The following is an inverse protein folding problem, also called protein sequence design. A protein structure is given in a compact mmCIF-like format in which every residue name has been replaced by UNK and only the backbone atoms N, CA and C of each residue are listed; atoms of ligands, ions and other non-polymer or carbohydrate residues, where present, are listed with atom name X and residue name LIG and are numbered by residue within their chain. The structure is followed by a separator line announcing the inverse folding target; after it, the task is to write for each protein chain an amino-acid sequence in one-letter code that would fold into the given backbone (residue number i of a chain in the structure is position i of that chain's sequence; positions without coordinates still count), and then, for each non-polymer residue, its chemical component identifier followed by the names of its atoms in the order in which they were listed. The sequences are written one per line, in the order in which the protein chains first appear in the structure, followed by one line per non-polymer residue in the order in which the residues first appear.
data_IF_135364028611
#
_entry.id   IF_135364028611
#
_cell.length_a   1.000
_cell.length_b   1.000
_cell.length_c   1.000
_cell.angle_alpha   90.00
_cell.angle_beta   90.00
_cell.angle_gamma   90.00
#
_symmetry.space_group_name_H-M   'P 1'
#
loop_
_entity.id
_entity.type
_entity.pdbx_description
1 polymer ?
#
# COMPACT_ATOMS: atom_id res chain seq x y z
N UNK A 1 9.44 4.51 7.70
CA UNK A 1 11.23 4.04 7.79
C UNK A 1 11.91 4.92 7.20
N UNK A 2 10.89 5.37 6.04
CA UNK A 2 11.97 6.18 5.34
C UNK A 2 11.75 7.37 4.83
N UNK A 3 10.19 8.13 5.24
CA UNK A 3 10.10 9.44 5.18
C UNK A 3 10.70 10.25 6.88
N UNK A 4 11.36 11.06 6.34
CA UNK A 4 12.07 12.48 6.94
C UNK A 4 12.15 13.86 5.79
N UNK A 5 12.14 14.86 6.42
CA UNK A 5 12.15 16.64 5.76
C UNK A 5 13.31 16.22 5.05
N UNK A 6 14.74 16.09 5.29
CA UNK A 6 16.60 15.71 4.44
C UNK A 6 15.70 14.87 3.53
N UNK A 7 15.16 14.01 3.16
CA UNK A 7 14.95 12.95 2.27
C UNK A 7 13.97 13.12 1.31
N UNK A 8 12.85 13.83 2.11
CA UNK A 8 12.09 15.18 0.79
C UNK A 8 13.05 15.78 0.29
N UNK A 9 13.39 16.82 0.66
CA UNK A 9 14.20 17.62 0.17
C UNK A 9 15.50 17.45 -1.10
N UNK A 10 16.01 16.12 -0.79
CA UNK A 10 17.08 15.64 -1.35
C UNK A 10 16.09 14.83 -2.54
N UNK A 11 14.85 14.52 -2.27
CA UNK A 11 13.85 13.81 -3.56
C UNK A 11 13.52 15.10 -4.84
N UNK A 12 13.12 16.38 -3.86
CA UNK A 12 12.62 17.39 -4.25
C UNK A 12 13.63 18.43 -5.58
N UNK A 13 14.88 18.08 -4.34
CA UNK A 13 16.46 18.32 -5.59
C UNK A 13 16.79 17.26 -6.73
N UNK A 14 15.87 16.05 -7.15
CA UNK A 14 15.85 15.63 -8.16
C UNK A 14 14.74 15.59 -8.63
N UNK A 15 13.83 16.43 -8.84
CA UNK A 15 12.73 16.66 -9.48
C UNK A 15 11.48 15.14 -9.37
N UNK A 16 12.17 14.83 -7.88
CA UNK A 16 10.75 13.39 -7.25
C UNK A 16 10.17 14.05 -6.40
N UNK A 17 8.96 13.56 -5.92
CA UNK A 17 8.31 13.69 -4.88
C UNK A 17 7.80 12.59 -3.90
N UNK A 18 7.62 13.31 -2.72
CA UNK A 18 7.47 11.75 -1.96
C UNK A 18 6.50 12.14 -1.18
N UNK A 19 5.83 11.30 -0.40
CA UNK A 19 4.55 11.07 0.59
C UNK A 19 4.83 10.09 1.27
N UNK A 20 4.49 10.26 2.77
CA UNK A 20 4.64 9.35 3.88
C UNK A 20 4.19 9.24 5.07
N UNK A 21 3.94 8.49 5.87
CA UNK A 21 3.93 8.21 7.54
C UNK A 21 5.35 8.81 7.64
N UNK A 22 5.46 9.44 8.87
CA UNK A 22 6.80 9.23 9.60
C UNK A 22 6.72 9.10 11.11
N UNK A 23 7.31 8.88 11.70
CA UNK A 23 8.10 9.40 13.13
C UNK A 23 7.60 10.30 13.71
N UNK A 24 7.10 10.90 14.72
CA UNK A 24 7.41 12.31 15.63
C UNK A 24 8.34 12.44 16.02
N UNK A 25 9.74 11.28 16.18
CA UNK A 25 10.54 11.86 15.97
C UNK A 25 11.75 11.76 15.12
N UNK A 26 12.98 12.25 15.22
CA UNK A 26 13.96 12.45 14.64
C UNK A 26 14.07 12.68 13.07
N UNK A 27 12.82 12.56 12.49
CA UNK A 27 12.29 12.72 10.90
C UNK A 27 11.99 14.67 10.41
N UNK A 28 12.61 15.18 11.17
CA UNK A 28 12.28 16.63 10.65
C UNK A 28 10.60 17.27 10.82
N UNK A 29 10.12 16.75 11.88
CA UNK A 29 8.43 17.60 12.02
C UNK A 29 8.66 18.34 13.03
N UNK A 30 8.07 19.72 12.50
CA UNK A 30 7.95 20.70 13.37
C UNK A 30 6.83 20.69 15.03
N UNK A 31 7.51 21.17 15.69
CA UNK A 31 7.02 20.27 17.19
C UNK A 31 5.64 21.12 17.22
N UNK A 32 5.02 21.98 16.92
CA UNK A 32 3.71 22.82 16.04
C UNK A 32 2.61 21.50 15.89
N UNK A 33 2.88 20.41 15.02
CA UNK A 33 2.34 19.57 14.76
C UNK A 33 2.52 18.82 14.89
N UNK A 34 3.40 18.44 16.15
CA UNK A 34 3.84 16.95 16.79
C UNK A 34 2.58 16.90 17.65
N UNK A 35 1.74 15.51 18.03
CA UNK A 35 0.72 15.51 18.87
C UNK A 35 1.11 14.29 19.66
N UNK A 36 0.92 14.10 20.79
CA UNK A 36 1.46 12.93 22.06
C UNK A 36 -0.23 11.77 22.13
N UNK A 37 0.35 10.43 22.06
CA UNK A 37 -0.65 9.66 22.34
C UNK A 37 -1.57 9.97 23.90
N UNK A 38 -2.59 10.46 24.04
CA UNK A 38 -3.38 10.39 25.22
C UNK A 38 -3.96 8.83 25.54
N UNK A 39 -4.30 8.62 26.85
CA UNK A 39 -4.71 7.14 27.28
C UNK A 39 -6.64 7.77 27.68
N UNK A 40 -6.44 8.55 28.82
CA UNK A 40 -8.08 9.12 29.20
C UNK A 40 -9.07 9.20 28.04
N UNK A 41 -10.28 8.45 28.26
CA UNK A 41 -10.98 8.52 27.11
C UNK A 41 -11.91 10.16 26.94
N UNK A 42 -11.72 10.73 27.58
CA UNK A 42 -11.91 12.28 27.80
C UNK A 42 -11.11 13.11 26.87
N UNK A 43 -9.49 12.79 27.45
CA UNK A 43 -8.67 13.47 26.06
C UNK A 43 -8.94 12.63 24.99
N UNK A 44 -8.93 11.50 24.99
CA UNK A 44 -8.90 10.85 23.43
C UNK A 44 -10.55 11.71 23.00
N UNK A 45 -11.36 11.58 23.40
CA UNK A 45 -12.72 12.43 22.66
C UNK A 45 -12.07 13.67 22.38
N UNK A 46 -11.95 14.30 23.13
CA UNK A 46 -11.17 15.86 22.60
C UNK A 46 -9.94 16.04 21.40
N UNK A 47 -9.50 15.11 21.35
CA UNK A 47 -8.49 14.88 20.48
C UNK A 47 -8.71 13.80 19.03
N UNK A 48 -9.47 13.41 19.25
CA UNK A 48 -10.16 13.03 18.24
C UNK A 48 -10.27 13.84 17.03
N UNK A 49 -9.97 13.76 15.74
CA UNK A 49 -10.49 14.46 14.30
C UNK A 49 -9.61 15.86 14.36
N UNK A 50 -8.52 16.41 15.93
CA UNK A 50 -7.80 17.68 15.70
C UNK A 50 -6.95 16.97 14.38
N UNK A 51 -6.64 18.32 13.88
CA UNK A 51 -5.83 17.96 12.42
C UNK A 51 -4.56 19.23 12.54
N UNK A 52 -3.49 18.99 12.69
CA UNK A 52 -2.21 20.13 13.03
C UNK A 52 -1.55 20.16 11.32
N UNK A 53 -1.33 21.23 10.76
CA UNK A 53 -0.50 21.08 9.31
C UNK A 53 0.19 22.28 9.64
N UNK A 54 1.72 22.32 8.95
CA UNK A 54 2.82 23.06 9.29
C UNK A 54 3.71 22.79 7.71
N UNK A 55 3.52 24.31 7.28
CA UNK A 55 4.66 24.04 5.62
C UNK A 55 5.73 24.61 6.08
N UNK A 56 7.27 24.29 5.36
CA UNK A 56 8.48 24.42 5.49
C UNK A 56 8.41 26.06 4.97
N UNK A 57 9.53 27.09 5.42
CA UNK A 57 9.67 28.10 5.27
C UNK A 57 9.71 28.11 3.68
N UNK A 58 10.23 27.68 2.92
CA UNK A 58 10.78 27.30 1.25
C UNK A 58 9.53 26.53 0.51
N UNK A 59 8.44 26.32 1.31
CA UNK A 59 7.11 25.72 0.42
C UNK A 59 7.07 24.45 -0.01
N UNK A 60 8.31 23.63 0.09
CA UNK A 60 8.35 22.46 -0.27
C UNK A 60 7.72 21.35 0.49
N UNK A 61 7.64 21.17 1.45
CA UNK A 61 7.51 20.10 1.99
C UNK A 61 6.72 20.39 3.37
N UNK A 62 5.09 19.57 2.93
CA UNK A 62 3.69 20.24 4.01
C UNK A 62 4.20 18.99 5.11
N UNK A 63 4.02 19.15 6.29
CA UNK A 63 3.63 18.58 7.46
C UNK A 63 2.30 18.60 8.49
N UNK A 64 1.78 17.32 8.31
CA UNK A 64 0.65 17.19 8.84
C UNK A 64 0.42 16.32 9.94
N UNK A 65 -0.62 15.92 10.74
CA UNK A 65 -1.00 15.13 12.05
C UNK A 65 -2.69 14.99 11.92
N UNK A 66 -3.03 13.54 12.37
CA UNK A 66 -4.15 13.39 12.22
C UNK A 66 -4.59 12.84 13.30
N UNK A 67 -5.32 13.29 14.43
CA UNK A 67 -5.73 12.60 15.37
C UNK A 67 -6.55 11.17 15.66
N UNK A 68 -6.79 9.95 15.23
CA UNK A 68 -7.93 9.16 15.33
C UNK A 68 -7.91 8.19 16.69
N UNK A 69 -7.85 6.50 16.92
CA UNK A 69 -7.16 6.40 18.20
C UNK A 69 -5.55 6.95 18.55
N UNK A 70 -4.82 7.22 17.54
CA UNK A 70 -3.47 7.31 17.91
C UNK A 70 -3.30 8.67 16.61
N UNK A 71 -2.42 9.87 17.56
CA UNK A 71 -1.77 10.62 16.28
C UNK A 71 -1.12 9.77 15.32
N UNK A 72 -1.30 9.73 13.68
CA UNK A 72 -0.41 9.84 12.66
C UNK A 72 0.28 11.26 12.29
N UNK A 73 1.40 10.71 12.00
CA UNK A 73 2.68 12.12 11.48
C UNK A 73 2.88 11.63 10.10
N UNK A 74 2.49 12.83 9.20
CA UNK A 74 2.65 12.12 7.72
C UNK A 74 3.54 13.89 7.39
N UNK A 75 4.74 13.22 6.50
CA UNK A 75 5.36 14.49 5.98
C UNK A 75 5.25 13.97 4.14
N UNK A 76 4.70 15.49 3.24
CA UNK A 76 4.92 15.09 1.79
C UNK A 76 5.24 16.56 1.43
N UNK A 77 5.98 16.16 0.16
CA UNK A 77 6.51 17.30 -0.94
C UNK A 77 5.57 17.19 -2.05
N UNK A 78 4.79 16.04 -2.07
CA UNK A 78 3.78 16.15 -3.23
C UNK A 78 2.11 17.14 -3.44
N UNK A 79 1.70 17.02 -2.02
CA UNK A 79 0.43 17.97 -1.69
C UNK A 79 0.83 19.89 -1.67
N UNK A 80 0.54 20.57 -2.38
CA UNK A 80 0.17 21.50 -1.53
C UNK A 80 -1.02 21.60 -0.86
N UNK A 81 -1.41 21.19 -0.27
CA UNK A 81 -2.70 21.36 0.35
C UNK A 81 -3.00 20.39 1.20
N UNK A 82 -4.07 20.36 2.03
CA UNK A 82 -4.87 19.49 3.27
C UNK A 82 -6.08 20.02 2.87
N UNK A 83 -6.85 19.24 2.40
CA UNK A 83 -8.37 19.34 2.23
C UNK A 83 -9.16 17.91 2.83
N UNK A 84 -10.56 18.49 3.34
CA UNK A 84 -11.25 17.10 4.06
C UNK A 84 -12.36 16.59 2.79
N UNK A 85 -12.09 15.25 2.05
CA UNK A 85 -12.65 14.84 1.14
C UNK A 85 -13.55 14.35 1.50
N UNK A 86 -15.41 14.01 0.89
CA UNK A 86 -15.87 12.65 1.24
C UNK A 86 -15.64 11.56 0.69
N UNK A 87 -16.22 10.81 1.26
CA UNK A 87 -15.77 9.36 0.80
C UNK A 87 -17.03 8.84 0.99
N UNK A 88 -17.43 7.82 0.26
CA UNK A 88 -18.69 6.72 0.05
C UNK A 88 -17.97 5.32 0.83
N UNK A 89 -18.77 4.58 1.95
CA UNK A 89 -18.18 3.25 1.55
C UNK A 89 -19.43 2.36 2.07
N UNK A 90 -19.31 0.82 1.39
CA UNK A 90 -20.71 0.31 1.48
C UNK A 90 -20.22 -0.75 2.98
N UNK A 91 -21.25 -0.41 3.97
CA UNK A 91 -20.87 -1.52 5.34
C UNK A 91 -22.32 -2.33 5.50
N UNK A 92 -22.12 -3.38 6.00
CA UNK A 92 -22.81 -4.72 6.26
C UNK A 92 -23.63 -4.15 7.67
N UNK A 93 -24.64 -3.33 7.75
CA UNK A 93 -25.54 -3.20 8.74
C UNK A 93 -26.30 -4.50 9.10
N UNK A 94 -25.95 -4.62 10.91
CA UNK A 94 -26.20 -6.03 11.10
C UNK A 94 -27.73 -5.92 11.38
N UNK A 95 -28.39 -4.62 11.58
CA UNK A 95 -29.60 -3.95 11.92
C UNK A 95 -30.62 -4.42 11.41
N UNK A 96 -30.21 -3.81 10.17
CA UNK A 96 -30.94 -3.93 8.57
C UNK A 96 -30.49 -5.10 7.79
N UNK A 97 -29.69 -5.86 8.74
CA UNK A 97 -29.43 -7.09 7.42
C UNK A 97 -28.84 -7.11 6.18
N UNK A 98 -28.33 -5.75 5.57
CA UNK A 98 -28.75 -5.43 4.14
C UNK A 98 -26.95 -4.24 4.57
N UNK A 99 -26.51 -4.26 2.92
CA UNK A 99 -25.55 -3.23 2.27
C UNK A 99 -25.98 -2.04 2.35
N UNK A 100 -25.78 -1.24 3.72
CA UNK A 100 -25.78 -0.02 3.73
C UNK A 100 -24.84 1.00 3.64
N UNK A 101 -24.56 2.00 2.14
CA UNK A 101 -23.80 3.44 2.42
C UNK A 101 -23.27 3.70 3.52
N UNK A 102 -22.26 4.21 3.94
CA UNK A 102 -21.90 5.15 4.82
C UNK A 102 -21.23 6.31 4.10
N UNK A 103 -21.46 7.78 4.81
CA UNK A 103 -20.53 8.39 4.30
C UNK A 103 -19.73 9.19 5.21
N UNK A 104 -18.53 9.51 5.01
CA UNK A 104 -17.20 9.95 6.14
C UNK A 104 -16.81 10.73 5.55
N UNK A 105 -15.76 12.34 5.89
CA UNK A 105 -14.47 12.56 5.35
C UNK A 105 -13.40 11.87 5.78
N UNK A 106 -12.22 12.22 4.99
CA UNK A 106 -11.00 11.97 4.73
C UNK A 106 -10.49 13.33 4.62
N UNK A 107 -8.61 13.14 5.04
CA UNK A 107 -7.88 14.69 4.51
C UNK A 107 -7.53 13.87 2.89
N UNK A 108 -7.22 14.51 1.95
CA UNK A 108 -6.92 13.93 0.77
C UNK A 108 -5.73 13.38 0.34
N UNK A 109 -4.57 13.99 1.77
CA UNK A 109 -3.39 13.25 1.74
C UNK A 109 -3.65 11.78 2.75
N UNK A 110 -4.10 11.23 3.17
CA UNK A 110 -4.57 10.40 3.70
C UNK A 110 -5.16 9.24 2.77
N UNK A 111 -6.08 9.70 1.82
CA UNK A 111 -6.63 8.74 0.62
C UNK A 111 -5.58 8.54 0.05
N UNK A 112 -4.65 9.50 -0.51
CA UNK A 112 -3.50 9.15 -1.52
C UNK A 112 -2.75 8.54 -1.11
N UNK A 113 -2.26 8.17 0.07
CA UNK A 113 -1.42 7.20 1.01
C UNK A 113 -1.72 6.13 0.81
N UNK A 114 -3.23 6.06 1.81
CA UNK A 114 -3.67 4.81 1.47
C UNK A 114 -3.94 4.05 0.06
N UNK A 115 -4.06 4.40 -0.94
CA UNK A 115 -4.44 3.97 -2.17
C UNK A 115 -3.34 3.69 -2.88
N UNK A 116 -1.95 4.41 -2.11
CA UNK A 116 -0.31 4.22 -3.24
C UNK A 116 0.27 3.28 -2.51
N UNK A 117 0.45 3.23 -0.93
CA UNK A 117 1.37 2.54 -0.07
C UNK A 117 1.45 0.72 -0.04
N UNK A 118 0.11 0.40 -0.79
CA UNK A 118 -0.15 -0.99 -0.78
C UNK A 118 0.94 -1.94 -1.60
N UNK A 119 1.42 -1.62 -2.60
CA UNK A 119 2.19 -2.02 -3.80
C UNK A 119 3.10 -3.17 -3.22
N UNK A 120 3.90 -2.99 -2.30
CA UNK A 120 4.85 -4.35 -1.78
C UNK A 120 4.28 -5.25 -1.21
N UNK A 121 3.35 -4.87 -0.35
CA UNK A 121 2.20 -5.83 0.39
C UNK A 121 1.81 -6.52 -1.02
N UNK A 122 1.09 -6.67 -1.64
CA UNK A 122 0.32 -6.86 -2.78
C UNK A 122 1.25 -7.95 -3.32
N UNK A 123 2.48 -7.64 -4.07
CA UNK A 123 3.96 -8.35 -4.44
C UNK A 123 4.08 -9.59 -3.43
N UNK A 124 4.05 -9.10 -1.90
CA UNK A 124 4.43 -9.71 -0.80
C UNK A 124 3.32 -11.20 -0.62
N UNK A 125 1.69 -10.56 -0.98
CA UNK A 125 1.11 -11.68 -0.62
C UNK A 125 0.88 -12.33 -1.68
N UNK A 126 0.92 -12.59 -3.27
CA UNK A 126 1.26 -12.90 -4.11
C UNK A 126 1.99 -14.05 -4.29
N UNK A 127 3.27 -13.28 -3.82
CA UNK A 127 4.58 -14.03 -3.63
C UNK A 127 4.37 -15.26 -2.42
N UNK A 128 3.90 -15.32 -1.88
CA UNK A 128 2.93 -15.85 -0.37
C UNK A 128 2.66 -17.11 -0.75
N UNK A 129 1.37 -16.63 -1.48
CA UNK A 129 0.58 -17.83 -1.84
C UNK A 129 1.06 -18.80 -2.69
N UNK A 130 2.14 -18.53 -3.35
CA UNK A 130 2.59 -19.93 -3.84
C UNK A 130 4.20 -19.89 -4.10
N UNK A 131 4.52 -19.70 -2.77
CA UNK A 131 5.95 -20.33 -2.40
C UNK A 131 6.74 -20.93 -2.54
N UNK A 132 7.74 -20.61 -2.97
CA UNK A 132 9.01 -22.14 -3.52
C UNK A 132 9.22 -22.45 -2.46
N UNK A 133 9.90 -21.46 -1.77
CA UNK A 133 10.54 -21.81 0.03
C UNK A 133 9.76 -22.12 0.92
N UNK A 134 9.33 -23.54 0.97
CA UNK A 134 8.46 -24.82 1.77
C UNK A 134 9.68 -25.29 2.42
N UNK A 135 9.30 -25.40 3.84
CA UNK A 135 10.08 -26.58 4.33
C UNK A 135 10.63 -27.67 3.91
N UNK A 136 10.44 -28.76 2.60
CA UNK A 136 11.45 -29.35 1.92
C UNK A 136 11.99 -28.92 1.18
N UNK A 137 11.89 -27.94 0.49
CA UNK A 137 12.73 -27.07 -0.52
C UNK A 137 14.25 -26.14 0.44
N UNK A 138 14.01 -26.21 1.89
CA UNK A 138 15.16 -25.80 2.38
C UNK A 138 16.26 -25.82 2.02
N UNK A 139 17.61 -24.71 1.69
CA UNK A 139 19.07 -25.12 2.14
C UNK A 139 19.92 -24.19 2.99
N UNK A 140 20.91 -24.80 3.39
CA UNK A 140 21.70 -24.16 4.18
C UNK A 140 22.57 -23.08 3.60
N UNK A 141 22.38 -23.38 2.30
CA UNK A 141 23.65 -22.26 1.30
C UNK A 141 22.52 -20.87 1.22
N UNK A 142 23.19 -19.48 1.75
CA UNK A 142 22.62 -18.25 2.15
C UNK A 142 21.93 -17.87 0.64
N UNK A 143 22.36 -18.22 -0.40
CA UNK A 143 21.89 -17.46 -1.71
C UNK A 143 20.75 -18.33 -2.27
N UNK A 144 20.49 -19.66 -1.60
CA UNK A 144 19.30 -20.75 -2.47
C UNK A 144 18.01 -19.73 -1.94
N UNK A 145 17.69 -19.28 -0.71
CA UNK A 145 16.94 -18.29 -0.73
C UNK A 145 16.57 -17.07 -1.33
N UNK A 146 17.55 -16.20 -1.96
CA UNK A 146 17.11 -15.15 -2.32
C UNK A 146 17.26 -16.36 -3.98
N UNK A 147 17.97 -17.40 -4.00
CA UNK A 147 17.63 -17.60 -6.24
C UNK A 147 15.87 -17.72 -5.87
N UNK A 148 15.44 -18.64 -5.77
CA UNK A 148 13.98 -19.02 -4.88
C UNK A 148 13.48 -17.62 -4.87
N UNK A 149 13.19 -16.82 -4.16
CA UNK A 149 13.06 -15.48 -3.96
C UNK A 149 12.85 -14.86 -5.54
N UNK A 150 13.86 -14.74 -6.00
CA UNK A 150 14.07 -14.20 -7.73
C UNK A 150 13.25 -14.66 -8.50
N UNK A 151 12.46 -16.28 -8.15
CA UNK A 151 11.34 -16.79 -9.33
C UNK A 151 10.19 -16.74 -8.89
N UNK A 152 10.56 -16.48 -7.69
CA UNK A 152 8.92 -16.18 -6.86
C UNK A 152 8.29 -14.56 -7.32
N UNK A 153 9.61 -13.91 -7.47
CA UNK A 153 9.00 -12.81 -7.81
C UNK A 153 9.02 -12.72 -9.26
N UNK A 154 9.86 -13.40 -10.35
CA UNK A 154 9.37 -13.51 -11.60
C UNK A 154 8.19 -13.89 -12.10
N UNK A 155 7.51 -14.82 -11.23
CA UNK A 155 6.22 -15.29 -11.27
C UNK A 155 5.06 -14.20 -10.86
N UNK A 156 5.04 -13.73 -10.36
CA UNK A 156 4.12 -12.98 -9.70
C UNK A 156 4.23 -11.36 -10.77
N UNK A 157 5.54 -11.48 -11.11
CA UNK A 157 5.39 -9.85 -12.21
C UNK A 157 4.65 -10.60 -12.87
N UNK A 158 5.13 -11.94 -14.36
CA UNK A 158 4.38 -11.85 -15.15
C UNK A 158 3.27 -12.09 -14.89
N UNK A 159 2.23 -12.61 -13.82
CA UNK A 159 1.08 -13.00 -13.08
C UNK A 159 0.66 -11.28 -13.73
N UNK A 160 1.06 -10.45 -12.96
CA UNK A 160 0.70 -9.03 -13.15
C UNK A 160 0.56 -8.31 -14.61
N UNK A 161 1.57 -8.81 -15.67
CA UNK A 161 1.39 -8.59 -17.05
C UNK A 161 0.98 -8.58 -17.69
N UNK A 162 0.27 -10.37 -17.34
CA UNK A 162 -0.84 -10.77 -17.84
C UNK A 162 -2.04 -10.46 -17.46
N UNK A 163 -2.29 -10.46 -15.87
CA UNK A 163 -3.58 -8.89 -15.92
C UNK A 163 -3.57 -7.94 -16.44
N UNK A 164 -2.68 -7.07 -17.00
CA UNK A 164 -3.01 -6.47 -17.47
C UNK A 164 -2.89 -5.53 -19.00
N UNK A 165 -2.57 -7.07 -19.74
CA UNK A 165 -2.73 -7.56 -21.15
C UNK A 165 -4.14 -7.88 -21.75
N UNK A 166 -4.34 -8.83 -20.33
CA UNK A 166 -6.30 -8.93 -20.43
C UNK A 166 -6.79 -7.92 -20.43
N UNK A 167 -6.39 -7.15 -19.35
CA UNK A 167 -7.55 -5.36 -19.16
C UNK A 167 -7.25 -4.75 -20.53
N UNK A 168 -6.71 -5.28 -21.48
CA UNK A 168 -6.10 -3.94 -22.70
C UNK A 168 -6.81 -5.10 -23.84
N UNK A 169 -7.46 -6.28 -23.64
CA UNK A 169 -7.19 -7.24 -24.60
C UNK A 169 -7.98 -8.14 -24.95
N UNK A 170 -8.92 -8.18 -23.57
CA UNK A 170 -10.03 -9.28 -23.59
C UNK A 170 -10.85 -8.84 -24.32
N UNK A 171 -11.54 -9.55 -24.88
CA UNK A 171 -13.26 -9.36 -25.76
C UNK A 171 -14.34 -9.46 -24.20
N UNK A 172 -15.17 -9.10 -24.35
CA UNK A 172 -16.70 -8.22 -23.92
C UNK A 172 -17.20 -9.79 -23.06
N UNK A 173 -16.89 -10.09 -21.68
CA UNK A 173 -17.60 -11.11 -20.81
C UNK A 173 -15.82 -12.10 -20.30
N UNK A 174 -14.78 -11.98 -21.22
CA UNK A 174 -14.10 -12.79 -20.61
C UNK A 174 -13.10 -12.44 -19.78
N UNK A 175 -13.27 -13.50 -18.65
CA UNK A 175 -12.22 -13.25 -17.12
C UNK A 175 -10.73 -13.51 -17.33
N UNK A 176 -9.75 -13.04 -16.98
CA UNK A 176 -8.42 -13.29 -16.86
C UNK A 176 -8.56 -14.81 -16.01
N UNK A 177 -7.41 -15.63 -16.27
CA UNK A 177 -7.41 -16.56 -15.32
C UNK A 177 -7.00 -16.19 -13.88
N UNK A 178 -7.07 -16.93 -13.06
CA UNK A 178 -6.98 -16.91 -11.78
C UNK A 178 -5.65 -16.75 -11.75
N UNK A 179 -4.64 -16.38 -10.08
CA UNK A 179 -3.45 -16.83 -9.65
C UNK A 179 -2.85 -18.27 -10.08
N UNK A 180 -3.99 -18.48 -9.34
CA UNK A 180 -4.02 -20.49 -9.22
C UNK A 180 -3.71 -21.02 -10.33
N UNK A 181 -4.35 -20.88 -11.29
CA UNK A 181 -4.51 -21.25 -13.08
C UNK A 181 -3.32 -20.58 -13.63
N UNK A 182 -3.32 -19.66 -13.17
CA UNK A 182 -1.88 -19.20 -14.37
C UNK A 182 -0.53 -19.94 -13.77
N UNK A 183 -0.18 -20.48 -12.23
CA UNK A 183 0.64 -20.60 -11.94
C UNK A 183 0.86 -22.03 -12.11
N UNK A 184 -0.27 -22.82 -12.07
CA UNK A 184 -0.27 -24.20 -12.66
C UNK A 184 -0.11 -24.24 -14.12
N UNK A 185 -0.61 -23.53 -14.93
CA UNK A 185 -0.36 -23.35 -16.21
C UNK A 185 1.54 -22.91 -16.64
N UNK A 186 1.74 -22.06 -16.06
CA UNK A 186 3.19 -21.78 -15.88
C UNK A 186 4.06 -23.07 -15.73
N UNK A 187 3.74 -23.81 -14.68
CA UNK A 187 4.39 -24.64 -14.48
C UNK A 187 4.38 -25.95 -15.37
N UNK A 188 3.19 -26.41 -15.98
CA UNK A 188 2.91 -27.38 -16.68
C UNK A 188 3.86 -27.05 -17.88
N UNK A 189 4.00 -25.82 -18.45
CA UNK A 189 4.50 -25.05 -19.77
C UNK A 189 5.76 -25.62 -19.31
N UNK A 190 6.70 -24.90 -18.20
CA UNK A 190 8.24 -25.29 -18.31
C UNK A 190 8.36 -26.47 -18.20
N UNK A 191 7.57 -27.17 -17.29
CA UNK A 191 8.08 -28.63 -17.22
C UNK A 191 7.44 -29.55 -18.13
N UNK A 192 7.48 -29.21 -19.33
CA UNK A 192 6.78 -29.89 -20.59
C UNK A 192 5.63 -31.01 -20.43
N UNK A 193 5.13 -30.53 -19.28
CA UNK A 193 3.77 -31.45 -19.10
C UNK A 193 2.33 -31.58 -19.98
N UNK A 194 2.77 -30.66 -20.75
CA UNK A 194 1.61 -30.37 -21.91
C UNK A 194 1.35 -31.30 -22.56
N UNK A 195 0.44 -32.60 -22.31
CA UNK A 195 -0.31 -33.78 -23.17
C UNK A 195 -0.88 -32.58 -24.25
N UNK A 196 -0.79 -33.92 -25.31
CA UNK A 196 -1.31 -33.04 -26.51
C UNK A 196 -3.04 -32.92 -26.22
N UNK A 197 -3.83 -32.13 -26.99
CA UNK A 197 -5.21 -31.72 -26.56
C UNK A 197 -5.47 -33.30 -27.29
N UNK A 198 -6.16 -33.84 -26.60
CA UNK A 198 -6.95 -35.45 -27.10
C UNK A 198 -7.62 -34.94 -28.21
N UNK A 199 -7.61 -35.98 -29.37
CA UNK A 199 -8.09 -35.46 -30.48
C UNK A 199 -9.52 -36.37 -29.94
#
# INVERSE_FOLDING_TARGET
MFNSKNFLDWLYARKKLGCGVCRAYGRGLPGCVVQSPVTRKVELEAAVGIVKVARSSDFKVLALSIYGSKPVHMLTSHHSEVKLIGKERKIWDAAESRLTTLNFTRLNVIDDYNYNMNGVDVVDQLRNQYRCNDPWMRQRKWWFPIFLWCIEVACGNAYRCYQEMCKKGLAEGEKPLTHRRFIELLSSRLCGLDTKPAE
#
